data_IF_927270795195
#
_entry.id   IF_927270795195
#
_cell.length_a   1.000
_cell.length_b   1.000
_cell.length_c   1.000
_cell.angle_alpha   90.00
_cell.angle_beta   90.00
_cell.angle_gamma   90.00
#
_symmetry.space_group_name_H-M   'P 1'
#
loop_
_entity.id
_entity.type
_entity.pdbx_description
1 polymer ?
#
# COMPACT_ATOMS: atom_id res chain seq x y z
N UNK A 1 -35.26 -16.65 -59.33
CA UNK A 1 -34.72 -15.78 -58.58
C UNK A 1 -35.48 -15.91 -57.15
N UNK A 2 -34.60 -16.22 -56.26
CA UNK A 2 -33.79 -17.37 -56.21
C UNK A 2 -33.49 -17.79 -54.77
N UNK A 3 -34.61 -18.85 -53.90
CA UNK A 3 -34.48 -19.56 -52.80
C UNK A 3 -33.01 -18.83 -51.77
N UNK A 4 -31.69 -18.86 -52.58
CA UNK A 4 -30.44 -18.61 -52.20
C UNK A 4 -30.56 -16.54 -51.30
N UNK A 5 -31.10 -16.45 -52.15
CA UNK A 5 -31.31 -15.03 -51.76
C UNK A 5 -31.85 -14.14 -50.44
N UNK A 6 -33.26 -14.99 -50.10
CA UNK A 6 -34.23 -15.06 -48.82
C UNK A 6 -32.85 -15.55 -48.03
N UNK A 7 -32.82 -16.91 -48.13
CA UNK A 7 -31.44 -17.26 -46.90
C UNK A 7 -30.51 -16.27 -46.76
N UNK A 8 -29.37 -15.62 -47.63
CA UNK A 8 -28.51 -14.86 -47.09
C UNK A 8 -29.25 -13.77 -46.36
N UNK A 9 -30.24 -13.01 -46.52
CA UNK A 9 -31.11 -12.01 -45.84
C UNK A 9 -31.40 -12.34 -44.59
N UNK A 10 -31.87 -13.73 -44.18
CA UNK A 10 -32.06 -14.15 -42.99
C UNK A 10 -30.97 -14.27 -42.24
N UNK A 11 -30.02 -14.88 -42.68
CA UNK A 11 -28.34 -15.06 -41.63
C UNK A 11 -27.92 -13.27 -41.41
N UNK A 12 -27.99 -12.85 -42.37
CA UNK A 12 -27.24 -11.74 -41.94
C UNK A 12 -28.25 -10.46 -41.16
N UNK A 13 -29.41 -10.74 -41.11
CA UNK A 13 -30.56 -9.62 -40.44
C UNK A 13 -30.44 -11.08 -38.72
N UNK A 14 -29.94 -12.08 -38.86
CA UNK A 14 -29.44 -12.80 -37.65
C UNK A 14 -28.49 -12.36 -37.13
N UNK A 15 -27.27 -12.13 -37.90
CA UNK A 15 -25.59 -11.62 -37.68
C UNK A 15 -26.26 -9.99 -37.14
N UNK A 16 -26.89 -9.50 -37.48
CA UNK A 16 -27.01 -7.99 -37.25
C UNK A 16 -27.95 -7.64 -35.91
N UNK A 17 -28.51 -8.55 -35.57
CA UNK A 17 -29.34 -8.96 -34.24
C UNK A 17 -28.51 -9.21 -33.31
N UNK A 18 -27.92 -10.62 -33.79
CA UNK A 18 -26.61 -10.59 -32.64
C UNK A 18 -25.48 -9.81 -32.03
N UNK A 19 -25.22 -9.08 -33.51
CA UNK A 19 -24.32 -7.81 -33.28
C UNK A 19 -24.91 -6.56 -32.30
N UNK A 20 -25.96 -6.40 -32.40
CA UNK A 20 -26.63 -5.32 -31.31
C UNK A 20 -27.31 -5.89 -30.33
N UNK A 21 -26.76 -7.21 -29.56
CA UNK A 21 -27.28 -7.99 -28.23
C UNK A 21 -25.76 -7.20 -27.36
N UNK A 22 -24.87 -6.96 -28.05
CA UNK A 22 -23.58 -6.68 -27.18
C UNK A 22 -23.46 -4.95 -26.71
N UNK A 23 -24.74 -4.84 -26.75
CA UNK A 23 -24.49 -3.66 -25.73
C UNK A 23 -24.20 -4.04 -24.55
N UNK A 24 -22.81 -3.57 -24.47
CA UNK A 24 -21.91 -3.62 -22.90
C UNK A 24 -23.25 -2.49 -21.87
N UNK A 25 -23.63 -3.16 -20.88
CA UNK A 25 -24.55 -2.38 -20.15
C UNK A 25 -23.40 -1.93 -19.29
N UNK A 26 -22.86 -0.86 -19.76
CA UNK A 26 -21.45 -0.16 -18.74
C UNK A 26 -22.12 0.17 -17.99
N UNK A 27 -22.16 -0.45 -16.55
CA UNK A 27 -22.93 -0.13 -15.26
C UNK A 27 -22.47 1.10 -15.24
N UNK A 28 -23.27 1.95 -15.23
CA UNK A 28 -22.99 3.53 -14.71
C UNK A 28 -23.28 3.75 -13.61
N UNK A 29 -22.26 3.70 -12.58
CA UNK A 29 -21.90 4.22 -11.20
C UNK A 29 -21.98 5.17 -11.01
N UNK A 30 -23.21 5.14 -9.30
CA UNK A 30 -23.20 6.92 -9.32
C UNK A 30 -22.63 7.11 -7.64
N UNK A 31 -21.85 7.86 -8.06
CA UNK A 31 -20.81 8.24 -6.96
C UNK A 31 -21.30 9.94 -6.37
N UNK A 32 -22.48 9.94 -6.17
CA UNK A 32 -23.40 11.00 -5.64
C UNK A 32 -23.09 10.69 -4.03
N UNK A 33 -23.37 10.17 -3.40
CA UNK A 33 -22.56 9.55 -1.99
C UNK A 33 -21.00 9.71 -1.62
N UNK A 34 -20.53 9.71 -2.56
CA UNK A 34 -18.93 10.18 -2.43
C UNK A 34 -18.66 11.82 -2.71
N UNK A 35 -19.56 12.54 -3.67
CA UNK A 35 -19.51 13.69 -3.26
C UNK A 35 -19.96 14.45 -2.59
N UNK A 36 -21.11 14.18 -1.90
CA UNK A 36 -21.93 14.70 -0.49
C UNK A 36 -20.85 14.09 0.83
N UNK A 37 -20.05 13.35 0.49
CA UNK A 37 -19.52 13.20 1.77
C UNK A 37 -18.26 13.88 1.88
N UNK A 38 -17.62 14.35 0.70
CA UNK A 38 -16.40 15.27 0.21
C UNK A 38 -17.19 16.97 0.79
N UNK A 39 -17.92 16.83 0.61
CA UNK A 39 -18.85 18.35 0.54
C UNK A 39 -19.51 18.41 2.16
N UNK A 40 -19.51 17.33 2.81
CA UNK A 40 -20.20 17.23 4.07
C UNK A 40 -18.47 17.58 4.92
N UNK A 41 -17.89 16.80 4.57
CA UNK A 41 -16.14 16.89 5.50
C UNK A 41 -14.97 17.91 4.77
N UNK A 42 -16.10 18.60 3.83
CA UNK A 42 -14.58 19.75 3.36
C UNK A 42 -13.83 20.66 3.99
N UNK A 43 -14.30 20.93 5.27
CA UNK A 43 -13.55 21.76 6.64
C UNK A 43 -12.58 21.01 7.05
N UNK A 44 -13.11 19.62 7.27
CA UNK A 44 -11.82 18.52 8.22
C UNK A 44 -10.74 18.99 7.16
N UNK A 45 -11.18 18.19 5.41
CA UNK A 45 -10.17 17.90 4.67
C UNK A 45 -9.93 19.20 4.34
N UNK A 46 -9.87 20.23 4.61
CA UNK A 46 -9.21 21.94 4.55
C UNK A 46 -9.25 21.39 3.16
N UNK A 47 -10.24 21.24 2.50
CA UNK A 47 -10.77 22.07 0.85
C UNK A 47 -9.37 21.27 -0.12
N UNK A 48 -8.55 20.50 -0.10
CA UNK A 48 -7.42 20.20 -0.88
C UNK A 48 -7.38 18.19 -0.85
N UNK A 49 -8.56 17.58 -1.82
CA UNK A 49 -8.42 16.41 -1.58
C UNK A 49 -9.08 16.08 -3.34
N UNK A 50 -7.95 14.94 -3.20
CA UNK A 50 -8.20 13.48 -4.09
C UNK A 50 -8.48 12.95 -3.72
N UNK A 51 -9.92 12.18 -4.46
CA UNK A 51 -10.81 11.13 -4.38
C UNK A 51 -10.63 10.72 -5.83
N UNK A 52 -10.36 9.02 -5.37
CA UNK A 52 -10.34 8.35 -7.05
C UNK A 52 -10.63 6.85 -6.80
N UNK A 53 -11.65 6.32 -7.78
CA UNK A 53 -12.26 4.55 -7.97
C UNK A 53 -11.48 3.95 -9.03
N UNK A 54 -11.12 3.11 -9.02
CA UNK A 54 -10.63 1.93 -9.89
C UNK A 54 -11.71 0.98 -10.16
N UNK A 55 -12.09 0.52 -10.91
CA UNK A 55 -13.35 -0.69 -10.79
C UNK A 55 -13.14 -1.05 -12.66
N UNK A 56 -13.45 -2.53 -12.98
CA UNK A 56 -13.83 -2.49 -14.45
C UNK A 56 -12.92 -2.42 -15.00
N UNK A 57 -11.43 -2.46 -15.16
CA UNK A 57 -10.42 -2.27 -15.30
C UNK A 57 -10.04 -0.91 -16.01
N UNK A 58 -10.95 0.31 -15.48
CA UNK A 58 -10.77 1.56 -15.26
C UNK A 58 -10.80 2.71 -14.31
N UNK A 59 -10.41 3.76 -14.72
CA UNK A 59 -10.61 4.55 -13.54
C UNK A 59 -12.58 4.91 -13.90
N UNK A 60 -13.23 4.76 -12.84
CA UNK A 60 -14.89 5.10 -12.50
C UNK A 60 -15.06 6.15 -12.05
N UNK A 61 -14.34 6.77 -11.46
CA UNK A 61 -14.39 8.21 -10.29
C UNK A 61 -12.96 8.50 -10.32
N UNK A 62 -13.19 10.12 -10.69
CA UNK A 62 -12.03 11.12 -9.89
C UNK A 62 -12.92 12.41 -9.87
N UNK A 63 -12.42 12.97 -8.31
CA UNK A 63 -12.90 14.36 -7.99
C UNK A 63 -11.31 15.11 -7.32
N UNK A 64 -10.88 16.00 -8.11
CA UNK A 64 -10.11 17.68 -7.61
C UNK A 64 -10.32 18.15 -6.55
N UNK A 65 -10.19 18.47 -5.76
CA UNK A 65 -11.54 19.35 -4.84
C UNK A 65 -10.60 21.20 -5.05
N UNK A 66 -9.66 21.21 -5.54
CA UNK A 66 -8.93 22.47 -5.57
C UNK A 66 -7.71 22.08 -7.12
N UNK A 67 -7.70 23.33 -7.86
CA UNK A 67 -6.88 23.47 -8.89
C UNK A 67 -5.37 23.01 -8.92
N UNK A 68 -5.07 23.67 -7.18
CA UNK A 68 -3.38 23.80 -7.27
C UNK A 68 -3.25 22.29 -6.39
N UNK A 69 -4.37 21.52 -6.03
CA UNK A 69 -4.17 19.94 -5.66
C UNK A 69 -4.50 18.75 -6.91
N UNK A 70 -3.96 18.52 -6.79
CA UNK A 70 -4.67 17.17 -8.45
C UNK A 70 -3.78 16.05 -8.19
N UNK A 71 -4.43 14.72 -8.97
CA UNK A 71 -4.16 13.99 -8.83
C UNK A 71 -2.58 13.13 -9.11
N UNK A 72 -2.10 14.44 -9.96
CA UNK A 72 -0.25 14.66 -10.38
C UNK A 72 0.34 14.99 -9.32
N UNK A 73 -0.12 15.78 -8.30
CA UNK A 73 0.61 16.78 -7.19
C UNK A 73 1.26 15.76 -6.56
N UNK A 74 2.76 15.88 -6.08
CA UNK A 74 3.75 14.78 -5.11
C UNK A 74 3.40 15.42 -4.10
N UNK A 75 3.21 14.61 -3.11
CA UNK A 75 2.90 14.44 -1.67
C UNK A 75 3.31 13.41 -0.74
N UNK A 76 4.14 13.73 -0.15
CA UNK A 76 4.31 12.94 1.45
C UNK A 76 3.26 11.86 1.37
N UNK A 77 3.63 10.55 1.36
CA UNK A 77 2.47 9.40 1.62
C UNK A 77 2.63 8.75 3.00
N UNK A 78 3.65 8.93 3.64
CA UNK A 78 4.70 8.91 5.32
C UNK A 78 4.44 6.87 5.11
N UNK A 79 3.20 6.83 6.20
CA UNK A 79 3.38 5.10 6.43
C UNK A 79 2.65 4.16 5.09
N UNK A 80 2.20 4.74 4.22
CA UNK A 80 1.16 4.08 2.80
C UNK A 80 2.43 3.63 2.13
N UNK A 81 3.93 4.28 2.22
CA UNK A 81 4.90 4.03 1.69
C UNK A 81 5.78 2.46 2.33
N UNK A 82 5.16 1.69 3.61
CA UNK A 82 5.61 0.51 3.95
C UNK A 82 4.71 -0.68 3.04
N UNK A 83 3.58 0.13 2.67
CA UNK A 83 3.15 -1.45 1.67
C UNK A 83 4.23 -1.09 -0.09
N UNK A 84 4.42 -0.50 -0.36
CA UNK A 84 5.53 -0.58 -1.43
C UNK A 84 6.92 -0.98 -0.84
N UNK A 85 7.44 -0.67 0.03
CA UNK A 85 8.56 -1.49 0.50
C UNK A 85 8.82 -2.80 1.28
N UNK A 86 7.36 -3.62 1.88
CA UNK A 86 6.83 -4.53 1.48
C UNK A 86 6.69 -5.33 0.15
N UNK A 87 5.98 -4.76 -0.71
CA UNK A 87 5.67 -5.56 -2.21
C UNK A 87 7.48 -4.94 -2.72
N UNK A 88 8.43 -4.48 -2.45
CA UNK A 88 9.69 -4.73 -2.85
C UNK A 88 10.44 -5.77 -2.25
N UNK A 89 10.42 -6.02 -0.82
CA UNK A 89 11.13 -7.39 -0.16
C UNK A 89 9.85 -8.49 -1.23
N UNK A 90 9.08 -8.57 -1.28
CA UNK A 90 8.90 -9.53 -1.73
C UNK A 90 8.53 -10.10 -2.95
N UNK A 91 9.33 -8.64 -4.00
CA UNK A 91 9.76 -9.42 -5.12
C UNK A 91 10.76 -9.83 -5.58
N UNK A 92 11.53 -9.80 -4.25
CA UNK A 92 13.50 -10.52 -3.43
C UNK A 92 13.10 -11.72 -3.09
N UNK A 93 11.61 -12.31 -2.78
CA UNK A 93 11.69 -13.20 -2.63
C UNK A 93 10.78 -13.98 -3.55
N UNK A 94 10.29 -13.66 -4.63
CA UNK A 94 9.77 -14.42 -5.50
C UNK A 94 10.88 -14.32 -6.73
N UNK A 95 12.11 -13.64 -6.31
CA UNK A 95 13.39 -14.05 -7.53
C UNK A 95 14.40 -14.83 -6.68
N UNK A 96 13.79 -15.87 -5.38
CA UNK A 96 14.76 -16.33 -4.58
C UNK A 96 16.09 -15.73 -4.17
N UNK A 97 16.23 -14.46 -3.82
CA UNK A 97 17.11 -14.40 -3.23
C UNK A 97 17.04 -13.47 -2.13
N UNK A 98 16.12 -13.53 -1.22
CA UNK A 98 15.63 -13.37 -0.20
C UNK A 98 14.42 -14.29 0.12
N UNK A 99 14.19 -15.02 1.49
CA UNK A 99 13.44 -15.79 2.05
C UNK A 99 12.62 -15.25 3.25
N UNK A 100 11.46 -15.48 3.60
CA UNK A 100 10.90 -14.86 5.02
C UNK A 100 11.67 -15.03 6.09
N UNK A 101 12.16 -16.20 6.20
CA UNK A 101 13.17 -17.06 7.30
C UNK A 101 14.57 -16.30 6.97
N UNK A 102 14.84 -14.97 5.92
CA UNK A 102 16.14 -14.73 5.97
C UNK A 102 16.72 -13.78 7.13
N UNK A 103 17.61 -14.40 7.94
CA UNK A 103 18.01 -13.71 8.96
C UNK A 103 18.59 -12.30 8.57
N UNK A 104 18.92 -11.82 9.33
CA UNK A 104 19.20 -10.24 9.23
C UNK A 104 21.07 -10.59 9.83
N UNK A 105 21.43 -11.34 10.62
CA UNK A 105 22.60 -11.67 10.91
C UNK A 105 23.03 -11.90 9.72
N UNK A 106 22.85 -12.68 8.91
CA UNK A 106 23.71 -13.29 7.32
C UNK A 106 24.14 -11.59 6.54
N UNK A 107 22.97 -10.51 6.32
CA UNK A 107 23.36 -9.42 5.58
C UNK A 107 23.72 -8.31 6.58
N UNK A 108 23.51 -7.83 7.30
CA UNK A 108 23.95 -6.86 8.70
C UNK A 108 24.37 -7.43 9.53
N UNK A 109 26.24 -7.90 9.80
CA UNK A 109 26.39 -8.39 10.54
C UNK A 109 26.32 -7.34 12.21
N UNK A 110 26.47 -6.12 11.95
CA UNK A 110 26.17 -5.65 13.54
C UNK A 110 25.45 -5.60 14.03
N UNK A 111 23.80 -5.94 13.31
CA UNK A 111 22.51 -6.75 14.27
C UNK A 111 22.85 -7.51 15.16
N UNK A 112 23.79 -8.85 14.10
CA UNK A 112 24.25 -9.77 15.60
C UNK A 112 25.32 -9.43 15.79
N UNK A 113 25.92 -8.92 15.93
CA UNK A 113 27.32 -8.09 17.46
C UNK A 113 26.91 -7.61 18.33
N UNK A 114 25.56 -6.92 17.81
CA UNK A 114 24.53 -6.65 19.33
C UNK A 114 23.25 -7.30 19.84
N UNK A 115 23.56 -8.71 19.24
CA UNK A 115 22.31 -9.47 19.89
C UNK A 115 21.01 -9.69 19.11
N UNK A 116 20.90 -8.91 17.99
CA UNK A 116 20.04 -8.46 16.93
C UNK A 116 19.60 -9.66 16.18
N UNK A 117 20.91 -10.45 15.78
CA UNK A 117 20.75 -11.60 14.64
C UNK A 117 20.22 -12.05 14.44
N UNK A 118 18.56 -12.50 15.13
CA UNK A 118 18.21 -13.71 14.84
C UNK A 118 16.51 -13.32 14.75
N UNK A 119 16.85 -12.12 14.41
CA UNK A 119 15.40 -11.00 13.09
C UNK A 119 15.47 -11.80 12.13
N UNK A 120 14.24 -11.80 11.84
CA UNK A 120 13.84 -12.15 10.16
C UNK A 120 13.37 -10.79 8.65
N UNK A 121 13.50 -11.15 8.05
CA UNK A 121 12.53 -10.54 6.91
C UNK A 121 11.08 -10.46 7.57
N UNK A 122 10.60 -11.87 7.63
CA UNK A 122 9.10 -11.84 8.40
C UNK A 122 8.64 -10.87 9.22
N UNK A 123 9.94 -11.03 10.74
CA UNK A 123 9.69 -10.73 12.08
C UNK A 123 9.52 -8.59 11.40
N UNK A 124 10.52 -8.14 10.28
CA UNK A 124 10.73 -6.90 10.00
C UNK A 124 9.57 -6.56 9.56
N UNK A 125 9.02 -7.28 8.18
CA UNK A 125 7.62 -7.24 7.37
C UNK A 125 6.16 -7.23 8.49
N UNK A 126 6.39 -7.95 9.63
CA UNK A 126 5.18 -7.64 10.25
C UNK A 126 5.06 -6.65 11.75
N UNK A 127 6.23 -6.39 12.22
CA UNK A 127 6.34 -5.47 13.03
C UNK A 127 6.17 -6.69 13.94
N UNK A 128 7.02 -7.20 14.41
CA UNK A 128 7.27 -7.94 15.75
C UNK A 128 8.77 -8.49 15.90
N UNK A 129 9.67 -7.65 15.28
CA UNK A 129 10.84 -7.68 15.31
C UNK A 129 11.52 -8.03 17.24
N UNK A 130 10.85 -6.93 17.97
CA UNK A 130 11.30 -6.94 19.12
C UNK A 130 12.25 -6.07 19.71
N UNK A 131 12.40 -4.90 18.71
CA UNK A 131 13.45 -3.89 18.93
C UNK A 131 12.63 -2.81 19.90
N UNK A 132 13.38 -1.91 20.32
CA UNK A 132 12.25 -0.70 20.92
C UNK A 132 11.99 0.09 19.74
N UNK A 133 10.79 0.31 20.01
CA UNK A 133 10.48 1.35 18.49
C UNK A 133 10.59 2.89 18.92
N UNK A 134 10.40 3.37 17.98
CA UNK A 134 11.17 5.23 18.41
C UNK A 134 9.81 5.60 19.66
N UNK A 135 10.39 6.71 19.67
CA UNK A 135 9.56 6.95 21.58
C UNK A 135 8.24 7.88 20.64
N UNK A 136 7.24 8.03 21.34
CA UNK A 136 6.39 8.72 20.90
C UNK A 136 6.01 10.24 22.18
N UNK A 137 5.55 10.96 21.69
CA UNK A 137 5.45 11.54 23.19
C UNK A 137 6.18 12.55 23.37
N UNK A 138 6.27 12.34 24.69
CA UNK A 138 7.19 13.55 25.49
C UNK A 138 8.50 13.42 24.97
N UNK A 139 8.48 12.03 24.36
CA UNK A 139 10.06 12.19 23.72
C UNK A 139 10.76 12.40 22.18
N UNK A 140 9.15 13.50 21.83
CA UNK A 140 9.38 13.71 20.29
C UNK A 140 10.30 15.51 20.47
N UNK A 141 10.01 15.55 21.79
CA UNK A 141 11.21 16.90 21.75
C UNK A 141 12.76 16.82 21.78
N UNK A 142 13.33 15.37 21.77
CA UNK A 142 14.68 15.07 21.38
C UNK A 142 14.46 15.42 19.78
N UNK A 143 15.82 15.99 19.50
CA UNK A 143 16.07 16.37 18.04
C UNK A 143 16.12 14.49 17.66
N UNK A 144 15.40 14.18 16.52
CA UNK A 144 15.52 13.07 15.98
C UNK A 144 17.20 12.71 15.28
N UNK A 145 17.18 11.44 15.65
CA UNK A 145 18.50 11.20 14.66
C UNK A 145 18.51 11.56 12.88
N UNK A 146 19.48 12.08 12.65
CA UNK A 146 19.70 12.18 11.33
C UNK A 146 20.68 11.28 10.83
N UNK A 147 20.66 10.20 9.41
CA UNK A 147 21.69 9.62 8.91
C UNK A 147 21.77 9.55 7.80
N UNK A 148 23.11 9.57 7.27
CA UNK A 148 22.92 10.13 5.82
C UNK A 148 23.14 8.68 5.02
N UNK A 149 22.17 7.17 5.51
CA UNK A 149 22.70 6.22 4.86
C UNK A 149 21.87 4.88 5.85
N UNK A 150 21.09 3.88 5.10
CA UNK A 150 19.94 2.74 5.89
C UNK A 150 21.73 2.20 7.03
N UNK A 151 22.91 2.73 6.70
CA UNK A 151 23.83 1.33 6.88
C UNK A 151 24.37 2.47 8.29
N UNK A 152 24.14 3.80 8.53
CA UNK A 152 24.62 4.60 9.56
C UNK A 152 23.20 3.97 10.76
N UNK A 153 21.80 3.93 10.01
CA UNK A 153 21.05 3.83 11.06
C UNK A 153 21.07 2.47 11.52
N UNK A 154 21.23 1.49 10.43
CA UNK A 154 21.41 0.01 11.77
C UNK A 154 22.51 0.21 12.67
N UNK A 155 23.95 0.99 12.51
CA UNK A 155 24.53 1.07 13.04
C UNK A 155 23.79 1.50 14.81
N UNK A 156 23.31 2.85 14.73
CA UNK A 156 22.62 3.45 15.47
C UNK A 156 21.35 2.50 16.38
N UNK A 157 20.68 1.53 15.07
CA UNK A 157 19.34 0.68 15.74
C UNK A 157 20.30 -0.74 16.71
N UNK A 158 21.43 -0.94 15.95
CA UNK A 158 22.41 -2.28 17.05
C UNK A 158 22.68 -1.45 18.14
N UNK A 159 23.48 -0.18 18.31
CA UNK A 159 24.09 0.04 19.15
C UNK A 159 23.41 0.66 20.33
N UNK A 160 22.23 1.80 20.20
CA UNK A 160 21.13 2.36 21.10
C UNK A 160 20.13 2.11 21.03
N UNK A 161 19.21 1.31 20.50
CA UNK A 161 18.11 0.56 20.67
C UNK A 161 18.14 -0.65 21.37
N UNK A 162 16.93 -1.03 22.90
CA UNK A 162 17.36 -2.37 23.21
C UNK A 162 16.30 -3.08 22.44
N UNK A 163 16.99 -4.46 22.86
CA UNK A 163 15.62 -5.40 22.50
C UNK A 163 14.75 -5.55 23.64
N UNK A 164 13.39 -5.32 23.27
CA UNK A 164 12.43 -5.74 24.61
C UNK A 164 11.30 -6.54 25.11
N UNK A 165 11.80 -7.18 23.73
CA UNK A 165 11.05 -8.36 23.30
C UNK A 165 11.30 -9.73 22.46
N UNK A 166 11.64 -10.72 22.51
CA UNK A 166 11.84 -11.99 21.54
C UNK A 166 10.99 -11.32 20.54
N UNK A 167 11.23 -11.72 18.95
CA UNK A 167 10.50 -11.78 17.98
C UNK A 167 9.63 -12.70 18.03
N UNK A 168 8.58 -12.29 17.27
CA UNK A 168 7.01 -13.19 17.17
C UNK A 168 6.58 -13.08 18.29
N UNK A 169 6.57 -12.14 19.63
CA UNK A 169 6.04 -12.24 20.87
C UNK A 169 5.12 -10.98 21.24
N UNK A 170 5.50 -9.78 20.25
CA UNK A 170 4.73 -9.02 20.60
C UNK A 170 4.38 -8.10 19.07
N UNK A 171 3.25 -7.90 18.73
CA UNK A 171 3.01 -6.77 17.73
C UNK A 171 3.33 -5.41 17.83
N UNK A 172 4.39 -4.60 17.53
CA UNK A 172 4.09 -3.15 17.75
C UNK A 172 4.83 -2.20 16.45
N UNK A 173 3.69 -1.81 15.80
CA UNK A 173 4.02 -0.59 14.96
C UNK A 173 5.17 -0.15 14.76
N UNK A 174 6.09 -0.15 14.11
CA UNK A 174 7.39 1.15 14.01
C UNK A 174 7.89 1.22 12.81
N UNK A 175 8.71 2.15 12.39
CA UNK A 175 9.76 2.55 11.43
C UNK A 175 10.77 1.01 11.51
N UNK A 176 11.17 0.72 12.37
CA UNK A 176 12.07 -0.25 12.58
C UNK A 176 12.49 -1.63 11.72
N UNK A 177 11.00 -2.15 11.41
CA UNK A 177 11.38 -3.39 10.53
C UNK A 177 11.01 -2.62 9.30
N UNK A 178 10.33 -2.26 8.74
CA UNK A 178 10.87 -1.66 7.50
C UNK A 178 12.32 -1.36 7.26
N UNK A 179 12.84 -0.64 7.57
CA UNK A 179 14.05 0.25 7.20
C UNK A 179 15.37 -1.06 7.28
N UNK A 180 15.04 -1.87 8.64
CA UNK A 180 15.98 -2.68 8.57
C UNK A 180 15.65 -3.82 7.24
N UNK A 181 14.44 -3.79 6.71
CA UNK A 181 14.49 -4.90 5.09
C UNK A 181 14.86 -3.81 4.18
N UNK A 182 14.60 -2.82 3.97
CA UNK A 182 15.27 -2.12 3.02
C UNK A 182 16.17 -2.38 3.00
N UNK A 183 17.37 -2.00 4.73
CA UNK A 183 18.91 -2.18 4.32
C UNK A 183 19.15 -3.87 4.13
N UNK A 184 18.33 -4.99 4.24
CA UNK A 184 18.63 -6.17 3.89
C UNK A 184 18.45 -6.25 1.89
N UNK A 185 17.72 -5.60 1.54
CA UNK A 185 17.08 -5.27 -0.23
C UNK A 185 18.59 -4.69 -0.65
N UNK A 186 19.28 -3.78 -0.12
CA UNK A 186 20.56 -3.13 -0.30
C UNK A 186 21.47 -4.01 -0.34
N UNK A 187 21.69 -4.80 0.81
CA UNK A 187 23.04 -5.47 0.54
C UNK A 187 22.65 -6.31 -0.21
N UNK A 188 21.59 -6.99 -0.43
CA UNK A 188 21.73 -8.89 -1.57
C UNK A 188 21.56 -7.72 -2.95
N UNK A 189 20.94 -6.71 -3.26
CA UNK A 189 21.08 -5.89 -4.56
C UNK A 189 22.47 -5.29 -4.93
N UNK A 190 22.93 -5.09 -4.15
CA UNK A 190 24.21 -4.42 -3.83
C UNK A 190 24.29 -2.38 -4.78
N UNK A 191 22.78 -2.04 -4.27
CA UNK A 191 22.51 -1.22 -4.85
C UNK A 191 21.82 -0.09 -4.02
N UNK A 192 21.58 0.94 -3.78
CA UNK A 192 21.13 1.82 -3.23
C UNK A 192 19.46 1.59 -2.92
N UNK A 193 18.43 1.55 -1.68
CA UNK A 193 16.89 1.49 -1.66
C UNK A 193 16.36 2.32 -2.93
N UNK A 194 16.92 3.50 -3.60
CA UNK A 194 15.79 4.01 -3.96
C UNK A 194 15.61 3.61 -5.44
N UNK A 195 17.57 3.52 -5.97
CA UNK A 195 17.72 2.75 -7.67
C UNK A 195 16.82 1.35 -7.38
N UNK A 196 17.04 0.47 -5.89
CA UNK A 196 16.27 -0.80 -6.97
C UNK A 196 14.54 -0.85 -6.45
N UNK A 197 14.49 0.06 -5.95
CA UNK A 197 12.62 0.43 -5.98
C UNK A 197 12.41 0.81 -7.41
N UNK A 198 12.62 2.33 -7.92
CA UNK A 198 12.49 2.33 -8.67
C UNK A 198 13.20 1.51 -9.88
N UNK A 199 13.88 0.43 -9.92
CA UNK A 199 14.14 -0.44 -10.95
C UNK A 199 13.22 -1.50 -11.04
N UNK A 200 12.73 -2.24 -9.95
CA UNK A 200 12.26 -3.38 -9.60
C UNK A 200 10.61 -3.18 -9.49
N UNK A 201 10.10 -1.59 -9.09
CA UNK A 201 8.82 -1.71 -8.63
C UNK A 201 7.65 -0.54 -9.57
N UNK A 202 8.58 1.03 -9.16
CA UNK A 202 8.38 2.43 -9.46
C UNK A 202 7.70 2.52 -11.31
N UNK A 203 9.13 2.03 -11.60
CA UNK A 203 9.29 2.35 -12.73
C UNK A 203 8.29 1.31 -13.89
N UNK A 204 8.80 0.07 -13.64
CA UNK A 204 7.41 -0.75 -14.27
C UNK A 204 5.59 -0.60 -14.14
N UNK A 205 5.34 -0.14 -12.57
CA UNK A 205 3.81 0.24 -12.72
C UNK A 205 3.93 1.75 -13.11
N UNK A 206 4.57 2.34 -14.07
CA UNK A 206 4.92 4.02 -14.31
C UNK A 206 4.40 4.82 -13.36
N UNK A 207 5.13 4.59 -12.15
CA UNK A 207 5.31 5.38 -11.00
C UNK A 207 6.47 6.50 -11.10
N UNK A 208 6.36 7.29 -12.18
CA UNK A 208 7.09 8.15 -12.42
C UNK A 208 7.64 9.54 -11.37
N UNK A 209 6.64 10.22 -10.53
CA UNK A 209 6.26 10.82 -9.84
C UNK A 209 6.44 10.80 -8.37
N UNK A 210 6.97 9.03 -8.37
CA UNK A 210 7.33 8.32 -7.13
C UNK A 210 8.75 8.32 -6.34
N UNK A 211 8.59 8.78 -5.58
CA UNK A 211 10.50 8.37 -4.86
C UNK A 211 10.54 8.44 -3.49
N UNK A 212 11.04 7.53 -2.84
CA UNK A 212 11.89 7.25 -1.27
C UNK A 212 13.04 8.77 -1.42
N UNK A 213 13.11 9.65 -1.64
CA UNK A 213 14.30 10.12 -1.59
C UNK A 213 13.42 11.87 -1.25
N UNK A 214 13.85 12.28 0.53
CA UNK A 214 13.39 13.80 0.72
C UNK A 214 14.02 14.52 0.95
N UNK A 215 13.70 15.95 0.16
CA UNK A 215 14.76 16.93 0.61
C UNK A 215 15.14 17.09 1.64
N UNK A 216 14.32 16.95 2.45
CA UNK A 216 14.25 17.31 3.69
C UNK A 216 14.88 16.50 4.77
N UNK A 217 15.27 14.98 4.52
CA UNK A 217 16.06 14.08 4.81
C UNK A 217 17.39 13.96 4.09
N UNK A 218 18.37 13.93 4.54
CA UNK A 218 19.84 13.70 3.56
C UNK A 218 19.93 12.41 3.23
N UNK A 219 19.02 11.11 3.82
CA UNK A 219 18.69 9.38 3.32
C UNK A 219 17.56 9.32 3.15
N UNK A 220 17.28 7.88 2.21
CA UNK A 220 16.34 7.37 2.12
C UNK A 220 15.61 6.57 3.40
N UNK A 221 14.58 6.78 3.51
CA UNK A 221 13.59 6.06 4.80
C UNK A 221 12.44 4.98 4.21
N UNK A 222 13.05 4.12 3.84
CA UNK A 222 12.02 2.45 3.09
C UNK A 222 10.25 2.71 4.36
N UNK A 223 10.53 3.02 5.15
CA UNK A 223 9.58 2.83 6.40
C UNK A 223 8.19 4.52 5.74
N UNK A 224 8.53 5.33 5.68
CA UNK A 224 8.25 6.84 5.93
C UNK A 224 8.44 7.82 4.56
N UNK A 225 9.96 7.28 3.89
CA UNK A 225 10.13 8.23 3.01
C UNK A 225 9.11 8.37 1.58
N UNK A 226 8.32 7.86 1.71
CA UNK A 226 7.97 7.79 0.37
C UNK A 226 6.73 9.21 -0.34
N UNK A 227 7.31 9.59 -1.29
CA UNK A 227 6.37 10.69 -2.04
C UNK A 227 5.93 10.09 -3.08
N UNK A 228 4.58 10.42 -3.48
CA UNK A 228 4.05 9.65 -4.25
C UNK A 228 2.45 11.01 -4.87
N UNK A 229 2.23 10.78 -6.03
CA UNK A 229 0.65 10.87 -6.65
C UNK A 229 -0.37 10.01 -6.54
N UNK A 230 -1.37 10.84 -6.65
CA UNK A 230 -2.93 9.71 -6.61
C UNK A 230 -2.65 9.14 -7.72
N UNK A 231 -2.31 9.50 -8.63
CA UNK A 231 -2.01 8.74 -9.95
C UNK A 231 -1.42 7.44 -9.82
N UNK A 232 -0.03 8.20 -9.45
CA UNK A 232 1.19 6.80 -9.44
C UNK A 232 0.72 5.90 -8.02
N UNK A 233 0.13 6.34 -7.08
CA UNK A 233 -0.63 5.27 -6.13
C UNK A 233 -1.59 4.67 -6.19
N UNK A 234 -2.41 4.72 -7.39
CA UNK A 234 -3.47 3.94 -7.90
C UNK A 234 -3.05 2.37 -9.12
N UNK A 235 -1.95 3.25 -9.70
CA UNK A 235 -1.05 2.24 -10.03
C UNK A 235 -0.60 0.94 -9.37
N UNK A 236 -0.32 1.22 -7.99
CA UNK A 236 0.24 0.08 -7.45
C UNK A 236 -0.86 -0.59 -6.79
N UNK A 237 -2.27 0.29 -6.62
CA UNK A 237 -3.25 -0.28 -6.09
C UNK A 237 -4.09 -1.40 -6.89
N UNK A 238 -4.16 -1.25 -8.13
CA UNK A 238 -4.39 -1.69 -9.35
C UNK A 238 -3.39 -2.97 -9.86
N UNK A 239 -2.36 -3.01 -9.51
CA UNK A 239 -1.19 -4.13 -9.54
C UNK A 239 -1.84 -5.11 -8.52
N UNK A 240 -1.91 -4.81 -7.48
CA UNK A 240 -2.08 -5.52 -6.23
C UNK A 240 -3.70 -6.29 -6.56
N UNK A 241 -5.04 -4.96 -7.03
CA UNK A 241 -6.27 -5.91 -7.04
C UNK A 241 -5.59 -6.75 -7.95
N UNK A 242 -5.01 -6.71 -8.82
CA UNK A 242 -5.19 -8.18 -9.89
C UNK A 242 -3.97 -8.68 -9.46
N UNK A 243 -3.62 -9.27 -8.46
CA UNK A 243 -2.74 -9.78 -7.72
C UNK A 243 -1.26 -10.26 -8.63
N UNK A 244 -1.05 -9.01 -8.66
CA UNK A 244 0.55 -8.92 -8.96
C UNK A 244 0.77 -8.46 -10.11
N UNK A 245 -0.39 -8.52 -10.93
CA UNK A 245 -0.49 -7.37 -12.62
C UNK A 245 -0.34 -6.31 -13.12
N UNK A 246 0.17 -5.64 -13.51
CA UNK A 246 -0.10 -4.14 -14.35
C UNK A 246 0.20 -4.24 -15.48
N UNK A 247 -1.37 -3.94 -16.60
CA UNK A 247 -0.97 -3.76 -17.88
C UNK A 247 -0.57 -5.06 -18.60
N UNK A 248 -0.39 -6.12 -18.39
CA UNK A 248 -0.29 -7.56 -18.79
C UNK A 248 1.14 -8.00 -18.43
N UNK A 249 1.74 -7.24 -17.77
CA UNK A 249 2.96 -7.86 -16.61
C UNK A 249 2.87 -7.79 -15.45
N UNK A 250 3.19 -8.86 -15.38
CA UNK A 250 3.65 -9.35 -13.83
C UNK A 250 4.35 -8.88 -13.27
N UNK A 251 4.37 -8.25 -12.04
CA UNK A 251 5.37 -7.50 -11.31
C UNK A 251 5.41 -8.26 -10.15
N UNK A 252 4.44 -8.80 -9.21
CA UNK A 252 4.63 -10.17 -8.51
C UNK A 252 3.65 -11.07 -8.64
N UNK A 253 4.44 -12.28 -8.42
CA UNK A 253 3.39 -13.41 -7.93
C UNK A 253 2.53 -13.19 -7.55
N UNK A 254 1.42 -14.38 -8.06
CA UNK A 254 -0.02 -14.64 -6.96
C UNK A 254 0.31 -14.88 -5.95
N UNK A 255 1.39 -15.72 -5.76
CA UNK A 255 2.08 -16.23 -4.55
C UNK A 255 1.92 -14.89 -3.85
N UNK A 256 3.44 -13.78 -4.11
CA UNK A 256 4.05 -13.08 -3.09
C UNK A 256 2.47 -12.08 -2.57
N UNK A 257 1.66 -11.99 -3.67
CA UNK A 257 0.40 -11.02 -3.47
C UNK A 257 -0.27 -11.52 -1.79
N UNK A 258 -1.13 -13.04 -2.27
CA UNK A 258 -1.66 -13.57 -1.83
C UNK A 258 -0.90 -13.69 -0.04
N UNK A 259 0.28 -13.82 0.26
CA UNK A 259 1.47 -13.82 1.05
C UNK A 259 1.05 -11.98 1.82
N UNK A 260 1.14 -11.48 0.92
CA UNK A 260 1.13 -9.72 1.57
C UNK A 260 -0.01 -9.81 2.00
N UNK A 261 -1.29 -10.07 1.28
CA UNK A 261 -2.61 -9.70 2.11
C UNK A 261 -3.00 -10.93 2.89
N UNK A 262 -2.32 -11.60 4.21
CA UNK A 262 -2.54 -12.63 4.95
C UNK A 262 -2.48 -12.17 5.99
N UNK A 263 -3.47 -12.40 7.00
CA UNK A 263 -3.20 -11.73 8.71
C UNK A 263 -2.25 -12.55 9.48
N UNK A 264 -1.02 -12.25 9.77
CA UNK A 264 -0.14 -12.62 10.47
C UNK A 264 0.04 -12.35 11.88
N UNK A 265 0.20 -13.56 12.61
CA UNK A 265 0.48 -13.66 13.92
C UNK A 265 -0.80 -12.79 14.97
N UNK A 266 -1.51 -13.40 14.66
CA UNK A 266 -2.89 -12.91 15.54
C UNK A 266 -3.07 -13.51 16.64
N UNK A 267 -2.70 -13.87 17.35
CA UNK A 267 -2.83 -14.04 18.62
C UNK A 267 -1.56 -13.25 19.70
N UNK A 268 -0.97 -12.63 19.34
CA UNK A 268 0.20 -11.83 19.62
C UNK A 268 -0.49 -10.49 20.89
N UNK A 269 0.27 -10.08 21.66
CA UNK A 269 -0.02 -9.42 22.27
C UNK A 269 -0.07 -7.87 21.02
N UNK A 270 -0.60 -6.76 21.32
CA UNK A 270 -0.46 -5.62 20.91
C UNK A 270 0.03 -4.74 21.57
N UNK A 271 1.06 -4.05 21.12
CA UNK A 271 1.65 -2.81 22.22
C UNK A 271 1.29 -1.53 21.55
N UNK A 272 0.73 -1.80 20.48
CA UNK A 272 0.90 -0.06 19.82
C UNK A 272 0.79 -0.64 18.08
N UNK A 273 -0.52 0.40 17.98
CA UNK A 273 -1.08 0.73 16.29
C UNK A 273 -1.55 1.74 16.55
N UNK A 274 -1.19 2.10 14.88
CA UNK A 274 -1.55 3.61 14.64
C UNK A 274 -3.48 3.56 15.31
N UNK A 275 -3.90 5.13 15.68
CA UNK A 275 -5.30 5.03 16.00
C UNK A 275 -5.72 5.32 14.57
N UNK A 276 -7.61 4.25 14.66
CA UNK A 276 -8.25 4.20 14.14
C UNK A 276 -7.35 2.75 13.06
N UNK A 277 -7.03 1.85 13.28
CA UNK A 277 -6.39 0.81 12.75
C UNK A 277 -6.70 0.02 14.17
N UNK A 278 -6.84 -0.24 14.98
CA UNK A 278 -7.22 -0.87 16.31
C UNK A 278 -8.45 -1.73 16.29
N UNK A 279 -7.52 -3.14 16.55
CA UNK A 279 -8.58 -4.36 15.94
C UNK A 279 -8.44 -4.85 14.44
N UNK A 280 -7.91 -4.23 13.32
CA UNK A 280 -7.05 -4.61 12.54
C UNK A 280 -6.19 -5.81 12.33
N UNK A 281 -6.36 -6.43 11.83
CA UNK A 281 -4.83 -7.55 11.11
C UNK A 281 -3.92 -6.46 10.79
N UNK A 282 -2.59 -7.16 10.38
CA UNK A 282 -1.91 -7.06 9.50
C UNK A 282 -0.96 -7.95 9.12
N UNK A 283 -0.58 -7.44 7.66
CA UNK A 283 -0.35 -8.75 6.70
C UNK A 283 1.37 -7.94 6.45
N UNK A 284 1.84 -7.86 5.00
CA UNK A 284 3.04 -7.38 4.84
C UNK A 284 2.88 -5.82 4.37
N UNK A 285 3.13 -4.88 5.16
CA UNK A 285 3.06 -3.68 4.80
C UNK A 285 1.41 -2.76 4.71
N UNK A 286 0.73 -3.62 5.13
CA UNK A 286 -1.12 -3.22 4.88
C UNK A 286 -1.60 -4.14 6.10
N UNK A 287 -2.82 -3.23 6.43
CA UNK A 287 -3.63 -3.66 7.17
C UNK A 287 -5.19 -4.57 6.74
N UNK A 288 -5.48 -5.24 7.74
CA UNK A 288 -6.39 -5.93 7.07
C UNK A 288 -7.95 -5.88 8.08
N UNK A 289 -8.98 -4.63 7.53
CA UNK A 289 -10.08 -4.56 8.24
C UNK A 289 -11.21 -5.23 7.95
N UNK A 290 -11.14 -6.24 6.82
CA UNK A 290 -12.14 -7.67 6.29
C UNK A 290 -10.85 -8.26 6.15
N UNK A 291 -11.31 -9.83 6.37
CA UNK A 291 -10.75 -10.84 5.99
C UNK A 291 -11.85 -11.77 5.95
N UNK A 292 -11.58 -13.53 5.21
CA UNK A 292 -12.26 -14.15 4.91
C UNK A 292 -12.56 -15.52 6.23
N UNK A 293 -12.94 -16.53 5.80
CA UNK A 293 -12.49 -17.64 7.57
C UNK A 293 -11.45 -18.08 7.35
N UNK A 294 -10.60 -17.76 6.14
CA UNK A 294 -8.84 -18.67 6.66
C UNK A 294 -7.86 -17.66 6.75
N UNK A 295 -8.44 -16.21 6.93
CA UNK A 295 -7.28 -15.54 7.22
C UNK A 295 -6.63 -14.80 5.98
N UNK A 296 -7.41 -14.54 5.13
CA UNK A 296 -7.30 -13.51 3.62
C UNK A 296 -7.62 -12.44 3.82
N UNK A 297 -6.83 -11.59 3.79
CA UNK A 297 -7.67 -10.15 3.32
C UNK A 297 -8.79 -10.26 2.34
N UNK A 298 -9.57 -9.66 2.86
CA UNK A 298 -11.22 -9.16 1.37
C UNK A 298 -11.22 -7.47 1.35
N UNK A 299 -10.61 -7.01 2.59
CA UNK A 299 -10.47 -5.65 2.56
C UNK A 299 -8.83 -5.22 2.89
N UNK A 300 -8.11 -4.41 2.23
CA UNK A 300 -6.36 -4.03 2.58
C UNK A 300 -6.43 -2.37 2.15
N UNK A 301 -5.77 -2.19 3.39
CA UNK A 301 -5.68 -0.66 3.21
C UNK A 301 -4.15 0.18 4.44
N UNK A 302 -3.62 0.34 3.53
CA UNK A 302 -1.90 1.20 4.09
C UNK A 302 -2.52 2.69 4.66
N UNK A 303 -3.32 3.03 5.40
CA UNK A 303 -3.58 4.38 5.62
C UNK A 303 -2.04 5.15 6.36
N UNK A 304 -2.16 6.66 6.60
CA UNK A 304 -1.14 7.52 6.83
C UNK A 304 -1.65 8.58 7.43
N UNK A 305 -1.11 8.88 8.48
CA UNK A 305 -1.48 10.38 9.16
C UNK A 305 -0.96 11.54 8.29
N UNK A 306 -0.39 11.31 7.26
CA UNK A 306 -0.11 12.60 5.95
C UNK A 306 -1.25 12.53 5.19
N UNK A 307 -2.64 12.05 5.43
CA UNK A 307 -3.73 12.36 4.72
C UNK A 307 -3.99 11.62 3.52
N UNK A 308 -2.92 10.05 3.25
CA UNK A 308 -3.18 9.26 2.46
C UNK A 308 -4.13 7.87 2.64
N UNK A 309 -5.09 7.72 2.27
CA UNK A 309 -5.93 6.37 2.44
C UNK A 309 -6.41 5.65 1.53
N UNK A 310 -5.04 4.54 1.03
CA UNK A 310 -5.68 3.92 -0.16
C UNK A 310 -6.17 2.17 0.47
N UNK A 311 -6.83 2.12 -0.10
CA UNK A 311 -7.39 0.87 -0.49
C UNK A 311 -7.84 -0.47 -1.29
N UNK A 312 -8.09 -1.37 -1.39
CA UNK A 312 -8.28 -2.49 -1.93
C UNK A 312 -9.40 -3.40 -1.66
N UNK A 313 -10.31 -3.70 -2.44
CA UNK A 313 -11.80 -4.67 -1.97
C UNK A 313 -11.37 -6.09 -2.63
N UNK A 314 -11.32 -7.04 -2.44
CA UNK A 314 -10.88 -7.83 -3.37
C UNK A 314 -12.46 -8.37 -3.99
N UNK A 315 -13.33 -8.81 -2.91
CA UNK A 315 -14.22 -9.22 -2.93
C UNK A 315 -16.04 -8.62 -3.82
N UNK A 316 -15.48 -6.90 -3.97
CA UNK A 316 -16.08 -6.73 -4.95
C UNK A 316 -15.26 -5.72 -5.68
N UNK A 317 -14.06 -6.22 -6.27
CA UNK A 317 -13.09 -6.00 -6.93
C UNK A 317 -13.07 -4.70 -7.60
N UNK A 318 -12.53 -3.69 -6.67
CA UNK A 318 -12.44 -2.29 -6.76
C UNK A 318 -10.84 -1.52 -6.07
N UNK A 319 -10.35 -0.68 -6.78
CA UNK A 319 -9.28 -0.20 -5.71
C UNK A 319 -9.89 1.50 -5.40
N UNK A 320 -9.47 1.90 -4.47
CA UNK A 320 -10.12 3.74 -4.00
C UNK A 320 -9.10 4.14 -2.90
N UNK A 321 -8.67 5.72 -3.49
CA UNK A 321 -7.50 6.61 -2.72
C UNK A 321 -8.19 7.64 -2.46
N UNK A 322 -7.96 8.02 -1.06
CA UNK A 322 -8.76 9.56 -0.76
C UNK A 322 -7.04 9.88 -0.64
N UNK A 323 -6.68 11.18 -0.96
CA UNK A 323 -5.41 11.73 -0.68
C UNK A 323 -5.79 13.38 -0.49
N UNK A 324 -5.34 13.84 0.94
CA UNK A 324 -5.55 14.79 1.48
C UNK A 324 -4.58 15.34 1.62
N UNK A 325 -3.67 17.03 1.31
CA UNK A 325 -2.77 17.91 1.07
C UNK A 325 -2.40 17.71 2.67
N UNK A 326 -3.20 18.19 3.63
CA UNK A 326 -2.70 18.56 5.01
C UNK A 326 -2.72 16.71 5.80
N UNK A 327 -2.01 16.57 6.28
CA UNK A 327 -2.26 14.99 7.68
C UNK A 327 -3.64 15.56 8.22
N UNK A 328 -4.15 13.95 8.52
CA UNK A 328 -5.07 13.62 9.13
C UNK A 328 -4.94 13.66 11.02
N UNK A 329 -5.55 13.96 11.88
CA UNK A 329 -6.34 14.08 12.87
C UNK A 329 -7.17 12.63 13.09
N UNK A 330 -7.31 12.80 14.75
CA UNK A 330 -8.38 11.67 14.73
C UNK A 330 -9.77 11.51 13.82
N UNK A 331 -10.40 12.69 13.54
CA UNK A 331 -11.45 13.02 12.59
C UNK A 331 -11.27 12.35 11.71
N UNK A 332 -10.09 12.86 11.12
CA UNK A 332 -9.61 11.58 9.59
C UNK A 332 -9.82 10.49 9.44
N UNK A 333 -9.47 9.43 10.80
CA UNK A 333 -9.83 8.20 10.61
C UNK A 333 -11.50 7.76 10.38
N UNK A 334 -12.07 8.96 10.75
CA UNK A 334 -14.04 8.28 10.42
C UNK A 334 -14.15 9.26 9.08
N UNK A 335 -13.83 9.82 8.72
CA UNK A 335 -13.66 10.63 7.52
C UNK A 335 -13.73 9.70 6.17
N UNK A 336 -12.25 8.66 6.49
CA UNK A 336 -11.64 7.63 5.72
C UNK A 336 -13.03 6.45 5.36
N UNK A 337 -13.22 5.96 6.70
CA UNK A 337 -14.60 5.02 7.10
C UNK A 337 -15.51 5.61 6.05
N UNK A 338 -16.17 6.56 6.61
CA UNK A 338 -17.21 7.19 5.27
C UNK A 338 -16.95 7.44 4.04
N UNK A 339 -15.39 7.54 3.80
CA UNK A 339 -15.01 7.68 2.10
C UNK A 339 -15.60 5.67 1.61
N UNK A 340 -14.58 5.12 2.23
CA UNK A 340 -15.08 3.75 2.04
C UNK A 340 -16.76 3.20 1.71
N UNK A 341 -17.45 3.39 2.75
CA UNK A 341 -18.51 3.36 3.05
C UNK A 341 -19.47 4.13 1.78
N UNK A 342 -19.14 5.14 1.31
CA UNK A 342 -20.18 5.49 0.21
C UNK A 342 -19.23 5.34 -0.88
N UNK A 343 -17.96 4.73 -1.40
CA UNK A 343 -17.57 4.19 -2.44
C UNK A 343 -18.31 3.05 -2.40
N UNK A 344 -18.33 1.98 -1.41
CA UNK A 344 -19.13 0.83 -1.67
C UNK A 344 -20.75 1.08 -1.99
N UNK A 345 -21.39 2.14 -1.43
CA UNK A 345 -22.85 2.45 -2.10
C UNK A 345 -22.90 2.86 -3.66
N UNK A 346 -21.74 3.50 -3.92
CA UNK A 346 -21.75 3.84 -5.56
C UNK A 346 -21.31 2.73 -6.73
N UNK A 347 -20.49 1.72 -6.06
CA UNK A 347 -20.18 0.54 -7.08
C UNK A 347 -21.00 -0.60 -6.59
N UNK A 348 -22.12 -0.40 -5.52
CA UNK A 348 -22.86 -1.35 -5.45
C UNK A 348 -22.58 -2.77 -4.57
N UNK A 349 -21.34 -2.46 -3.66
CA UNK A 349 -20.70 -3.43 -2.92
C UNK A 349 -21.86 -3.93 -1.93
N UNK A 350 -21.39 -5.73 -1.91
CA UNK A 350 -21.93 -6.28 -0.63
C UNK A 350 -21.90 -6.93 0.54
#
# INVERSE_FOLDING_TARGET
MSYKFRSFCLYFSLLLNFLLFFQFCSAQYNFSSVDEMLQKNQKALKGKVVAMVWKDDKLVYKKETNADFTAKTQVPVGASGQWLTAALAMNFVDEGKLTLDTRVARLIPILAKYMKGYITLLTCLTHTTGIEAEKTGVGKLLPKAKFESLEEEMNFLAAKREIVNNPQKEFHYSNVGMNIAGRMIEVVSKKTFDRIIQEKLLRPLKMRSTTFFNYDNLYINPSTGAQSTANDYMNFLVMLLNNGEFEGKRILSEKAVAEMEKARLTDLPVKYTPPGTEGWHYGFGAWLPEEDGQGNGTVITSPSLTGTWPYIDKKNKYAALLLVQSGSDEQGNEIFKQFKAAVDQAVGAQ
#
